data_IF_427120553179
#
_entry.id   IF_427120553179
#
_cell.length_a   1.000
_cell.length_b   1.000
_cell.length_c   1.000
_cell.angle_alpha   90.00
_cell.angle_beta   90.00
_cell.angle_gamma   90.00
#
_symmetry.space_group_name_H-M   'P 1'
#
loop_
_entity.id
_entity.type
_entity.pdbx_description
1 polymer ?
#
# COMPACT_ATOMS: atom_id res chain seq x y z
N UNK A 1 34.47 36.15 -32.69
CA UNK A 1 34.68 34.77 -32.11
C UNK A 1 33.15 34.26 -31.36
N UNK A 2 32.32 34.21 -32.83
CA UNK A 2 31.08 33.84 -32.93
C UNK A 2 30.28 32.54 -33.08
N UNK A 3 31.00 32.07 -33.49
CA UNK A 3 30.76 30.14 -33.79
C UNK A 3 30.56 29.18 -33.19
N UNK A 4 31.89 29.38 -31.81
CA UNK A 4 32.08 28.49 -31.16
C UNK A 4 30.71 28.51 -29.86
N UNK A 5 30.05 29.59 -29.80
CA UNK A 5 29.24 29.90 -28.81
C UNK A 5 27.50 29.10 -29.04
N UNK A 6 27.19 29.15 -30.32
CA UNK A 6 25.95 28.13 -31.32
C UNK A 6 26.42 26.95 -30.70
N UNK A 7 26.94 26.09 -30.78
CA UNK A 7 27.57 24.69 -30.50
C UNK A 7 27.12 23.90 -28.95
N UNK A 8 27.29 25.32 -28.00
CA UNK A 8 27.05 25.05 -26.32
C UNK A 8 25.64 25.29 -26.27
N UNK A 9 24.64 25.07 -27.46
CA UNK A 9 23.48 25.57 -26.80
C UNK A 9 22.53 24.54 -27.03
N UNK A 10 22.89 23.16 -27.52
CA UNK A 10 22.67 22.20 -27.56
C UNK A 10 22.49 21.38 -26.47
N UNK A 11 23.12 21.40 -25.27
CA UNK A 11 23.27 21.12 -24.19
C UNK A 11 22.75 21.84 -23.11
N UNK A 12 21.92 22.81 -23.34
CA UNK A 12 21.62 24.04 -22.04
C UNK A 12 20.18 24.12 -22.66
N UNK A 13 19.10 23.24 -21.72
CA UNK A 13 17.71 23.36 -21.82
C UNK A 13 17.19 24.57 -20.87
N UNK A 14 17.22 25.64 -21.33
CA UNK A 14 16.76 26.66 -20.56
C UNK A 14 15.16 26.15 -20.16
N UNK A 15 14.48 24.93 -20.97
CA UNK A 15 13.28 24.99 -20.03
C UNK A 15 13.26 23.11 -19.81
N UNK A 16 14.50 23.17 -18.93
CA UNK A 16 14.12 21.66 -18.40
C UNK A 16 13.96 21.88 -17.02
N UNK A 17 12.57 21.95 -16.55
CA UNK A 17 11.87 22.17 -15.50
C UNK A 17 11.39 21.14 -14.91
N UNK A 18 12.22 20.44 -13.70
CA UNK A 18 11.41 19.27 -12.78
C UNK A 18 11.33 18.38 -13.04
N UNK A 19 12.11 16.75 -13.70
CA UNK A 19 12.85 16.22 -14.64
C UNK A 19 12.84 15.17 -12.85
N UNK A 20 12.12 14.21 -11.92
CA UNK A 20 12.41 13.14 -11.31
C UNK A 20 12.48 11.21 -11.88
N UNK A 21 13.49 11.34 -12.02
CA UNK A 21 13.58 10.44 -12.30
C UNK A 21 13.65 9.18 -11.19
N UNK A 22 12.58 8.36 -10.85
CA UNK A 22 12.80 7.52 -9.50
C UNK A 22 12.85 5.91 -10.15
N UNK A 23 13.81 5.72 -9.95
CA UNK A 23 14.38 4.43 -10.66
C UNK A 23 14.15 3.21 -9.44
N UNK A 24 12.62 3.09 -9.47
CA UNK A 24 12.67 1.51 -8.50
C UNK A 24 13.22 0.26 -8.71
N UNK A 25 13.69 -0.18 -8.66
CA UNK A 25 14.87 -1.50 -8.78
C UNK A 25 14.22 -2.36 -7.40
N UNK A 26 12.99 -2.25 -7.48
CA UNK A 26 12.60 -3.14 -6.30
C UNK A 26 13.17 -4.29 -6.33
N UNK A 27 13.79 -5.03 -6.07
CA UNK A 27 14.02 -6.52 -5.62
C UNK A 27 13.00 -6.76 -4.78
N UNK A 28 11.88 -7.92 -5.01
CA UNK A 28 11.08 -8.37 -4.00
C UNK A 28 11.78 -9.12 -2.90
N UNK A 29 12.49 -8.10 -2.09
CA UNK A 29 13.24 -9.20 -1.08
C UNK A 29 12.04 -9.29 -0.12
N UNK A 30 10.46 -9.50 -0.10
CA UNK A 30 9.63 -9.86 0.69
C UNK A 30 8.54 -10.86 0.41
N UNK A 31 9.28 -12.16 -0.94
CA UNK A 31 8.73 -12.86 -0.52
C UNK A 31 8.74 -13.71 1.22
N UNK A 32 7.07 -13.56 1.61
CA UNK A 32 6.89 -14.03 2.91
C UNK A 32 7.74 -14.77 3.66
N UNK A 33 8.72 -14.64 4.65
CA UNK A 33 9.76 -15.82 4.99
C UNK A 33 8.00 -16.02 5.93
N UNK A 34 8.17 -17.82 5.94
CA UNK A 34 7.22 -18.36 6.46
C UNK A 34 7.23 -17.96 7.88
N UNK A 35 5.65 -18.40 8.23
CA UNK A 35 5.34 -17.32 9.85
C UNK A 35 6.38 -18.22 10.35
N UNK A 36 6.99 -16.66 11.22
CA UNK A 36 7.77 -17.09 12.45
C UNK A 36 7.01 -17.89 13.21
N UNK A 37 7.39 -19.48 14.66
CA UNK A 37 6.59 -19.74 15.56
C UNK A 37 5.86 -18.33 16.57
N UNK A 38 6.56 -17.31 16.03
CA UNK A 38 5.69 -15.82 16.99
C UNK A 38 4.53 -15.91 16.15
N UNK A 39 3.40 -15.37 17.40
CA UNK A 39 2.06 -15.12 16.72
C UNK A 39 1.85 -14.29 15.44
N UNK A 40 1.33 -14.75 14.30
CA UNK A 40 1.11 -13.52 13.46
C UNK A 40 0.59 -12.42 14.19
N UNK A 41 1.44 -11.31 14.17
CA UNK A 41 1.30 -9.86 14.50
C UNK A 41 -0.19 -9.62 14.05
N UNK A 42 -0.55 -8.79 15.07
CA UNK A 42 -2.30 -8.15 14.55
C UNK A 42 -1.56 -7.11 13.58
N UNK A 43 -2.19 -7.45 12.48
CA UNK A 43 -2.22 -6.22 11.37
C UNK A 43 -3.93 -5.51 11.07
N UNK A 44 -3.57 -4.08 10.95
CA UNK A 44 -4.53 -3.35 10.66
C UNK A 44 -4.88 -3.53 9.37
N UNK A 45 -6.37 -3.91 9.89
CA UNK A 45 -7.60 -4.15 8.43
C UNK A 45 -8.29 -3.09 8.65
N UNK A 46 -8.63 -2.54 7.14
CA UNK A 46 -9.92 -1.69 6.94
C UNK A 46 -10.88 -2.44 6.31
N UNK A 47 -12.00 -2.43 7.15
CA UNK A 47 -13.29 -3.42 6.99
C UNK A 47 -14.02 -2.00 6.95
N UNK A 48 -15.26 -2.49 5.64
CA UNK A 48 -15.98 -1.76 5.28
C UNK A 48 -17.50 -2.96 5.41
N UNK A 49 -18.91 -2.27 5.82
CA UNK A 49 -20.08 -3.13 5.30
C UNK A 49 -20.46 -3.38 3.83
N UNK A 50 -21.69 -4.02 3.36
CA UNK A 50 -21.41 -4.00 2.25
C UNK A 50 -22.05 -2.65 1.36
N UNK A 51 -23.09 -2.45 2.28
CA UNK A 51 -23.69 -1.04 2.07
C UNK A 51 -22.69 0.26 1.93
N UNK A 52 -21.26 -0.12 2.25
CA UNK A 52 -20.46 0.91 2.74
C UNK A 52 -20.35 2.19 3.58
N UNK A 53 -21.54 1.70 4.55
CA UNK A 53 -22.26 3.00 5.54
C UNK A 53 -20.69 3.07 6.71
N UNK A 54 -20.73 2.04 6.68
CA UNK A 54 -19.74 1.88 7.95
C UNK A 54 -18.61 1.33 7.49
N UNK A 55 -17.63 2.05 8.29
CA UNK A 55 -16.17 1.73 7.62
C UNK A 55 -15.02 2.08 9.10
N UNK A 56 -14.65 0.81 9.54
CA UNK A 56 -13.61 0.53 10.89
C UNK A 56 -12.24 0.32 10.68
N UNK A 57 -11.41 0.52 11.12
CA UNK A 57 -10.16 -0.06 11.65
C UNK A 57 -10.31 -1.33 12.49
N UNK A 58 -9.96 -2.13 12.39
CA UNK A 58 -9.43 -3.23 13.21
C UNK A 58 -8.15 -4.37 13.00
N UNK A 59 -7.82 -4.21 14.39
CA UNK A 59 -7.00 -5.22 14.31
C UNK A 59 -7.01 -6.99 14.55
N UNK A 60 -6.34 -7.50 13.58
CA UNK A 60 -6.23 -8.97 13.14
C UNK A 60 -5.14 -9.88 13.39
N UNK A 61 -5.09 -11.01 13.81
CA UNK A 61 -4.26 -11.81 13.94
C UNK A 61 -4.20 -12.99 13.23
N UNK A 62 -5.71 -13.26 12.76
CA UNK A 62 -6.22 -14.38 11.89
C UNK A 62 -7.16 -14.03 10.90
N UNK A 63 -7.64 -14.65 9.81
CA UNK A 63 -8.52 -14.77 9.42
C UNK A 63 -9.88 -14.47 9.95
N UNK A 64 -9.67 -16.10 10.94
CA UNK A 64 -10.62 -16.29 11.79
C UNK A 64 -10.97 -14.95 13.00
N UNK A 65 -9.86 -14.67 13.65
CA UNK A 65 -10.11 -13.75 14.28
C UNK A 65 -10.59 -11.86 13.81
N UNK A 66 -10.79 -12.26 12.66
CA UNK A 66 -10.97 -11.05 11.69
C UNK A 66 -12.33 -10.99 11.81
N UNK A 67 -13.22 -12.11 11.53
CA UNK A 67 -14.70 -12.34 11.03
C UNK A 67 -15.44 -12.28 12.63
N UNK A 68 -14.98 -13.03 13.45
CA UNK A 68 -15.16 -12.59 14.75
C UNK A 68 -15.10 -11.35 15.51
N UNK A 69 -14.21 -10.63 15.08
CA UNK A 69 -13.97 -9.49 15.40
C UNK A 69 -15.17 -8.42 14.52
N UNK A 70 -15.26 -8.73 13.51
CA UNK A 70 -16.08 -7.89 12.33
C UNK A 70 -17.71 -8.18 13.01
N UNK A 71 -18.41 -9.13 13.54
CA UNK A 71 -19.57 -9.52 14.01
C UNK A 71 -19.76 -8.07 15.58
N UNK A 72 -18.85 -8.19 16.22
CA UNK A 72 -19.01 -7.26 17.35
C UNK A 72 -18.55 -5.62 17.16
N UNK A 73 -17.95 -5.37 16.18
CA UNK A 73 -17.43 -4.12 16.23
C UNK A 73 -18.32 -3.49 15.10
N UNK A 74 -18.91 -4.11 13.84
CA UNK A 74 -19.65 -3.35 13.06
C UNK A 74 -21.03 -4.11 13.30
N UNK A 75 -21.52 -4.56 14.45
CA UNK A 75 -23.00 -4.48 15.02
C UNK A 75 -23.81 -5.55 13.85
N UNK A 76 -23.37 -6.27 13.51
CA UNK A 76 -24.19 -7.19 12.50
C UNK A 76 -25.20 -8.01 12.94
N UNK A 77 -26.17 -8.01 12.18
CA UNK A 77 -27.45 -8.45 12.70
C UNK A 77 -26.96 -10.13 12.70
N UNK A 78 -26.36 -10.44 12.02
CA UNK A 78 -26.15 -11.54 11.76
C UNK A 78 -24.61 -12.14 11.46
N UNK A 79 -23.84 -13.50 11.42
CA UNK A 79 -22.44 -14.23 11.27
C UNK A 79 -22.28 -13.84 9.96
N UNK A 80 -20.99 -13.29 9.52
CA UNK A 80 -20.52 -12.73 8.19
C UNK A 80 -20.53 -14.61 7.73
N UNK A 81 -20.38 -14.44 6.28
CA UNK A 81 -20.24 -15.57 5.77
C UNK A 81 -18.78 -16.39 5.86
N UNK A 82 -18.96 -17.48 5.97
CA UNK A 82 -17.67 -18.36 6.06
C UNK A 82 -17.86 -19.17 4.66
N UNK A 83 -16.39 -19.02 4.13
CA UNK A 83 -16.83 -20.23 2.84
C UNK A 83 -15.90 -21.79 3.34
#
# INVERSE_FOLDING_TARGET
>A
MDYAMKSLSLLYPRSLSRHVAVSTAVVTQQLVSKPSRETPRARPCRVSTADRKVRKGIMAHSLEDLLNKVQDILKLKDKPFSL
#
